data_IF_297430123732
#
_entry.id   IF_297430123732
#
_cell.length_a   1.000
_cell.length_b   1.000
_cell.length_c   1.000
_cell.angle_alpha   90.00
_cell.angle_beta   90.00
_cell.angle_gamma   90.00
#
_symmetry.space_group_name_H-M   'P 1'
#
loop_
_entity.id
_entity.type
_entity.pdbx_description
1 polymer ?
#
# COMPACT_ATOMS: atom_id res chain seq x y z
N UNK A 1 -9.75 -12.13 -12.89
CA UNK A 1 -10.12 -11.67 -11.53
C UNK A 1 -10.12 -10.14 -11.37
N UNK A 2 -11.26 -9.39 -11.03
CA UNK A 2 -11.64 -8.47 -10.83
C UNK A 2 -10.28 -7.08 -10.79
N UNK A 3 -9.80 -7.21 -10.02
CA UNK A 3 -8.66 -6.84 -9.07
C UNK A 3 -7.82 -6.86 -9.79
N UNK A 4 -7.42 -7.19 -10.67
CA UNK A 4 -6.00 -7.34 -11.50
C UNK A 4 -6.63 -6.74 -13.03
N UNK A 5 -7.62 -6.34 -13.16
CA UNK A 5 -8.36 -5.39 -13.94
C UNK A 5 -8.30 -4.13 -13.33
N UNK A 6 -8.70 -3.64 -12.26
CA UNK A 6 -8.15 -2.70 -11.68
C UNK A 6 -7.29 -2.29 -11.58
N UNK A 7 -6.06 -2.82 -11.10
CA UNK A 7 -4.86 -2.78 -11.34
C UNK A 7 -4.56 -1.97 -12.70
N UNK A 8 -4.48 -2.85 -13.57
CA UNK A 8 -3.76 -2.70 -14.78
C UNK A 8 -4.67 -1.11 -15.88
N UNK A 9 -5.64 -1.16 -15.02
CA UNK A 9 -6.67 0.18 -15.24
C UNK A 9 -6.06 1.75 -14.45
N UNK A 10 -5.25 1.47 -13.45
CA UNK A 10 -4.77 2.26 -12.64
C UNK A 10 -3.04 2.57 -12.58
N UNK A 11 -2.74 3.67 -13.73
CA UNK A 11 -1.32 3.86 -13.85
C UNK A 11 -0.81 4.33 -12.99
N UNK A 12 -0.87 5.01 -11.57
CA UNK A 12 -0.27 4.86 -10.78
C UNK A 12 0.16 4.12 -9.48
N UNK A 13 -1.11 3.28 -9.66
CA UNK A 13 -0.36 1.89 -8.76
C UNK A 13 0.65 0.59 -9.84
N UNK A 14 0.44 0.74 -10.87
CA UNK A 14 1.16 -0.05 -11.54
C UNK A 14 3.02 0.62 -11.55
N UNK A 15 2.89 2.03 -11.46
CA UNK A 15 4.41 2.37 -11.38
C UNK A 15 4.69 2.27 -9.79
N UNK A 16 4.25 1.75 -8.12
CA UNK A 16 3.85 1.63 -7.55
C UNK A 16 4.89 0.16 -7.31
N UNK A 17 4.10 -0.54 -8.13
CA UNK A 17 4.17 -1.95 -7.75
C UNK A 17 6.01 -2.16 -8.46
N UNK A 18 6.08 -1.28 -9.85
CA UNK A 18 7.47 -1.67 -10.51
C UNK A 18 8.69 -1.32 -8.94
N UNK A 19 8.37 -0.74 -7.95
CA UNK A 19 9.37 -0.08 -7.18
C UNK A 19 9.63 -2.01 -6.22
N UNK A 20 8.45 -2.53 -6.21
CA UNK A 20 8.80 -3.53 -5.71
C UNK A 20 9.70 -4.40 -5.80
N UNK A 21 10.05 -4.29 -7.16
CA UNK A 21 11.03 -5.59 -8.28
C UNK A 21 12.47 -4.85 -8.46
N UNK A 22 12.66 -2.99 -7.97
CA UNK A 22 13.97 -2.77 -7.86
C UNK A 22 15.08 -3.66 -6.72
N UNK A 23 15.91 -4.04 -6.53
CA UNK A 23 16.49 -5.42 -5.83
C UNK A 23 17.31 -3.88 -5.24
N UNK A 24 17.92 -2.74 -5.55
CA UNK A 24 18.64 -1.91 -4.77
C UNK A 24 17.63 -0.79 -4.53
N UNK A 25 16.21 -0.80 -4.47
CA UNK A 25 15.41 0.08 -3.34
C UNK A 25 15.60 0.07 -1.95
N UNK A 26 15.67 1.23 -1.27
CA UNK A 26 15.77 1.17 0.25
C UNK A 26 14.79 0.90 1.39
N UNK A 27 14.22 0.16 2.14
CA UNK A 27 13.59 -0.15 2.88
C UNK A 27 12.19 1.23 3.22
N UNK A 28 12.53 2.33 3.20
CA UNK A 28 11.59 3.58 3.28
C UNK A 28 11.09 3.46 1.84
N UNK A 29 11.54 3.14 1.13
CA UNK A 29 11.09 3.56 -0.22
C UNK A 29 10.03 2.40 -0.93
N UNK A 30 10.14 1.73 -0.11
CA UNK A 30 9.17 -0.28 -0.39
C UNK A 30 8.41 0.79 0.86
N UNK A 31 8.12 1.27 1.91
CA UNK A 31 7.27 1.55 3.02
C UNK A 31 6.34 2.31 2.38
N UNK A 32 6.79 3.97 2.02
CA UNK A 32 6.07 4.83 0.86
C UNK A 32 5.30 4.38 -0.12
N UNK A 33 6.07 3.29 -1.04
CA UNK A 33 5.32 2.69 -1.95
C UNK A 33 3.99 1.57 -1.55
N UNK A 34 4.24 0.82 -0.50
CA UNK A 34 3.20 0.61 0.54
C UNK A 34 1.96 1.91 0.32
N UNK A 35 2.52 2.41 1.19
CA UNK A 35 1.30 3.34 1.80
C UNK A 35 0.96 4.30 0.42
N UNK A 36 1.51 4.25 -0.56
CA UNK A 36 0.90 5.27 -1.57
C UNK A 36 -0.12 4.03 -2.25
N UNK A 37 0.46 2.44 -2.40
CA UNK A 37 -0.48 1.77 -3.42
C UNK A 37 -1.81 1.62 -2.23
N UNK A 38 -1.76 1.51 -1.32
CA UNK A 38 -2.83 1.31 -0.10
C UNK A 38 -3.93 2.67 -0.22
N UNK A 39 -3.51 3.75 -0.35
CA UNK A 39 -3.87 5.17 -0.61
C UNK A 39 -5.14 5.42 -1.22
N UNK A 40 -4.38 4.73 -2.57
CA UNK A 40 -4.98 4.70 -4.16
C UNK A 40 -5.98 3.51 -3.99
N UNK A 41 -5.89 2.28 -3.53
CA UNK A 41 -6.73 1.51 -3.59
C UNK A 41 -7.78 1.89 -2.38
N UNK A 42 -7.98 2.72 -1.10
CA UNK A 42 -8.72 2.78 -0.63
C UNK A 42 -9.65 4.20 -1.27
N UNK A 43 -9.02 4.91 -2.09
CA UNK A 43 -9.74 5.56 -3.22
C UNK A 43 -9.94 7.10 -2.56
N UNK A 44 -8.71 7.53 -1.85
CA UNK A 44 -8.50 8.71 -1.53
C UNK A 44 -8.00 9.42 -2.16
N UNK A 45 -8.08 10.72 -2.81
CA UNK A 45 -7.10 11.50 -3.62
C UNK A 45 -5.93 11.71 -3.36
N UNK A 46 -4.63 11.32 -3.57
CA UNK A 46 -3.54 11.97 -3.51
C UNK A 46 -3.72 13.82 -4.02
N UNK A 47 -3.87 14.12 -2.92
CA UNK A 47 -3.60 15.68 -3.19
C UNK A 47 -1.97 16.18 -2.97
N UNK A 48 -1.37 16.99 -3.97
CA UNK A 48 0.14 16.61 -4.06
C UNK A 48 0.36 17.32 -3.64
N UNK A 49 0.09 17.57 -2.14
CA UNK A 49 0.70 18.81 -0.71
C UNK A 49 0.43 18.18 0.54
N UNK A 50 -0.14 17.07 0.76
CA UNK A 50 -0.16 16.18 1.79
C UNK A 50 0.53 15.02 1.32
N UNK A 51 1.34 14.26 2.06
CA UNK A 51 1.97 13.15 2.25
C UNK A 51 0.75 12.45 2.63
N UNK A 52 0.33 11.31 2.46
CA UNK A 52 -1.07 10.77 2.43
C UNK A 52 -1.03 9.71 3.39
N UNK A 53 -0.32 10.13 4.81
CA UNK A 53 -0.28 9.28 6.17
C UNK A 53 -1.17 8.76 6.04
N UNK A 54 -1.38 7.03 5.96
CA UNK A 54 -2.42 6.22 5.72
C UNK A 54 -3.76 6.11 6.84
N UNK A 55 -2.78 6.69 8.45
CA UNK A 55 -3.53 7.22 9.76
C UNK A 55 -5.00 8.17 9.26
N UNK A 56 -4.89 9.26 8.23
CA UNK A 56 -5.39 9.98 7.81
C UNK A 56 -6.52 9.93 6.93
N UNK A 57 -6.18 8.58 6.35
CA UNK A 57 -7.17 7.87 5.22
C UNK A 57 -8.05 7.10 6.41
N UNK A 58 -7.71 6.36 6.91
CA UNK A 58 -7.97 5.38 7.92
C UNK A 58 -9.06 6.38 8.92
N UNK A 59 -8.73 7.59 9.44
CA UNK A 59 -9.29 8.12 10.07
C UNK A 59 -10.95 8.62 9.34
N UNK A 60 -10.64 8.86 7.92
CA UNK A 60 -11.55 9.44 7.66
C UNK A 60 -12.45 8.35 6.83
N UNK A 61 -12.06 7.35 6.47
CA UNK A 61 -12.99 5.99 6.28
C UNK A 61 -13.66 6.10 7.20
N UNK A 62 -12.71 5.39 8.82
CA UNK A 62 -13.35 5.35 9.99
C UNK A 62 -15.00 6.53 10.22
N UNK A 63 -14.89 7.62 10.14
CA UNK A 63 -15.72 8.70 10.27
C UNK A 63 -16.96 8.47 9.09
N UNK A 64 -16.26 8.19 7.87
CA UNK A 64 -17.28 7.67 6.79
C UNK A 64 -18.45 6.39 7.29
N UNK A 65 -17.75 5.37 7.49
CA UNK A 65 -18.30 4.59 8.24
C UNK A 65 -18.96 4.01 8.93
N UNK A 66 -18.72 5.26 10.24
CA UNK A 66 -19.59 5.06 11.36
C UNK A 66 -21.32 5.65 11.40
N UNK A 67 -21.05 6.35 10.42
CA UNK A 67 -22.71 6.84 9.91
C UNK A 67 -23.86 5.61 9.36
N UNK A 68 -23.00 4.73 9.49
CA UNK A 68 -23.91 3.46 8.36
C UNK A 68 -23.58 2.25 9.58
N UNK A 69 -24.81 2.49 9.88
CA UNK A 69 -25.67 1.20 10.26
C UNK A 69 -24.94 -0.35 10.53
N UNK A 70 -24.58 -0.47 9.41
CA UNK A 70 -24.04 -1.62 9.15
C UNK A 70 -22.76 -1.63 8.55
N UNK A 71 -21.69 -0.87 8.80
CA UNK A 71 -20.43 -0.29 8.88
C UNK A 71 -20.04 -1.57 9.52
N UNK A 72 -18.57 -2.68 8.81
CA UNK A 72 -17.93 -3.63 9.43
C UNK A 72 -16.45 -3.08 9.43
N UNK A 73 -15.85 -3.34 10.34
CA UNK A 73 -14.96 -2.56 10.61
C UNK A 73 -13.47 -2.53 10.13
N UNK A 74 -13.87 -4.47 9.22
CA UNK A 74 -12.82 -4.87 8.29
C UNK A 74 -12.68 -4.22 7.11
N UNK A 75 -13.62 -3.00 6.63
CA UNK A 75 -13.61 -2.25 5.72
C UNK A 75 -12.67 -1.15 5.55
N UNK A 76 -11.81 -0.57 7.05
CA UNK A 76 -11.07 -0.04 6.94
C UNK A 76 -9.70 -0.79 6.74
N UNK A 77 -8.66 0.75 6.04
CA UNK A 77 -7.66 0.38 5.85
C UNK A 77 -6.52 -0.27 6.88
N UNK A 78 -5.55 -0.89 7.37
CA UNK A 78 -4.75 -1.52 7.55
C UNK A 78 -4.26 -0.13 8.58
N UNK A 79 -3.39 -0.33 9.69
CA UNK A 79 -2.32 0.40 10.29
C UNK A 79 -0.88 0.92 9.53
N UNK A 80 -0.91 1.84 9.87
CA UNK A 80 0.55 2.39 9.21
C UNK A 80 1.58 1.23 9.53
N UNK A 81 2.03 1.34 10.98
CA UNK A 81 2.63 -0.07 11.01
C UNK A 81 2.46 -1.15 10.54
N UNK A 82 1.30 -1.80 10.52
CA UNK A 82 0.92 -3.17 9.75
C UNK A 82 1.27 -3.29 8.49
N UNK A 83 1.11 -1.86 7.77
CA UNK A 83 1.75 -1.78 6.33
C UNK A 83 2.63 -1.64 6.19
N UNK A 84 3.45 -1.18 6.85
CA UNK A 84 5.36 -1.04 6.50
C UNK A 84 5.87 -2.65 7.00
N UNK A 85 5.17 -3.59 7.91
CA UNK A 85 5.60 -4.56 7.97
C UNK A 85 5.23 -5.94 6.78
N UNK A 86 4.20 -5.22 6.72
CA UNK A 86 3.44 -6.17 5.23
C UNK A 86 4.13 -5.75 3.91
N UNK A 87 4.65 -4.22 3.57
CA UNK A 87 5.40 -3.96 2.19
C UNK A 87 6.77 -4.49 2.18
N UNK A 88 7.17 -4.72 3.27
CA UNK A 88 8.74 -5.00 3.43
C UNK A 88 8.38 -6.38 3.13
N UNK A 89 7.64 -7.61 3.90
CA UNK A 89 7.27 -8.57 3.40
C UNK A 89 7.08 -8.97 2.41
N UNK A 90 6.44 -8.00 1.92
CA UNK A 90 5.88 -8.48 -0.21
C UNK A 90 7.09 -8.20 -0.72
N UNK A 91 8.10 -7.37 -0.53
CA UNK A 91 9.22 -6.69 -1.01
C UNK A 91 10.31 -7.90 -1.31
N UNK A 92 10.22 -8.37 -0.05
CA UNK A 92 11.40 -10.14 0.05
C UNK A 92 10.88 -10.85 -0.67
N UNK A 93 9.30 -11.25 -0.63
CA UNK A 93 9.08 -12.22 -1.16
C UNK A 93 9.25 -12.17 -2.74
N UNK A 94 8.69 -10.90 -3.47
CA UNK A 94 8.82 -10.75 -4.71
C UNK A 94 10.49 -10.98 -5.03
N UNK A 95 11.52 -9.87 -4.37
CA UNK A 95 12.79 -10.54 -4.31
C UNK A 95 13.12 -11.81 -4.48
N UNK A 96 13.33 -12.63 -3.54
CA UNK A 96 13.08 -13.85 -3.46
C UNK A 96 12.74 -14.87 -4.95
N UNK A 97 11.51 -14.27 -5.22
CA UNK A 97 11.20 -15.13 -6.69
C UNK A 97 11.86 -14.46 -8.10
N UNK A 98 12.36 -13.06 -7.96
CA UNK A 98 12.90 -13.12 -8.74
C UNK A 98 14.61 -13.36 -8.64
N UNK A 99 14.98 -14.29 -8.08
CA UNK A 99 16.12 -15.07 -7.49
C UNK A 99 17.34 -14.02 -7.01
N UNK A 100 16.84 -12.37 -6.34
CA UNK A 100 17.57 -11.80 -5.72
C UNK A 100 17.39 -12.46 -4.15
N UNK A 101 18.70 -12.89 -3.81
CA UNK A 101 18.87 -13.25 -2.42
C UNK A 101 19.04 -12.10 -1.45
N UNK A 102 17.99 -11.62 -1.22
CA UNK A 102 18.06 -10.58 -0.01
C UNK A 102 18.00 -11.33 1.06
N UNK A 103 18.79 -10.94 2.28
CA UNK A 103 18.50 -11.22 3.48
C UNK A 103 17.47 -10.39 4.36
N UNK A 104 16.83 -10.88 5.36
CA UNK A 104 15.71 -10.58 5.97
C UNK A 104 16.72 -8.80 6.49
N UNK A 105 17.75 -8.80 6.46
CA UNK A 105 18.53 -7.57 7.52
C UNK A 105 19.14 -6.42 6.44
N UNK A 106 18.82 -7.21 5.45
CA UNK A 106 19.38 -5.59 4.28
C UNK A 106 18.30 -5.05 3.81
#
# INVERSE_FOLDING_TARGET
MKFVQALKNNPVLLKVIEIFKNPDITPEAVVDAGNRFLVALYGCPISASDTPFLNNVRCKCYMKSSFNKSSNIASLPPTEGTTHQHSLRVYHQIQYWLGNKKTPED
#
